data_IF_240438540993
#
_entry.id   IF_240438540993
#
_cell.length_a   1.000
_cell.length_b   1.000
_cell.length_c   1.000
_cell.angle_alpha   90.00
_cell.angle_beta   90.00
_cell.angle_gamma   90.00
#
_symmetry.space_group_name_H-M   'P 1'
#
loop_
_entity.id
_entity.type
_entity.pdbx_description
1 polymer ?
#
# COMPACT_ATOMS: atom_id res chain seq x y z
N UNK A 1 -29.60 2.18 7.54
CA UNK A 1 -28.33 2.93 7.72
C UNK A 1 -27.07 1.29 7.67
N UNK A 2 -27.14 0.19 7.09
CA UNK A 2 -26.24 -0.63 8.24
C UNK A 2 -25.05 -0.17 8.10
N UNK A 3 -24.07 0.14 9.14
CA UNK A 3 -22.93 0.35 9.43
C UNK A 3 -22.04 -1.30 8.74
N UNK A 4 -21.78 -1.03 7.91
CA UNK A 4 -20.20 -2.49 7.31
C UNK A 4 -19.60 -2.40 8.27
N UNK A 5 -20.01 -3.12 9.84
CA UNK A 5 -18.53 -3.52 10.31
C UNK A 5 -17.52 -4.62 10.15
N UNK A 6 -17.69 -5.09 8.96
CA UNK A 6 -16.55 -5.33 8.00
C UNK A 6 -15.39 -4.52 7.50
N UNK A 7 -15.92 -3.45 7.02
CA UNK A 7 -14.88 -2.56 6.25
C UNK A 7 -13.65 -1.92 6.71
N UNK A 8 -14.46 -1.60 9.04
CA UNK A 8 -12.76 -1.57 9.77
C UNK A 8 -11.93 -2.65 9.80
N UNK A 9 -12.17 -4.01 9.63
CA UNK A 9 -11.14 -4.64 9.81
C UNK A 9 -10.57 -5.60 8.10
N UNK A 10 -10.96 -4.93 7.13
CA UNK A 10 -10.32 -5.15 5.81
C UNK A 10 -8.74 -4.19 5.73
N UNK A 11 -8.56 -3.65 6.94
CA UNK A 11 -7.24 -3.06 6.89
C UNK A 11 -6.34 -3.47 7.74
N UNK A 12 -6.58 -4.73 8.25
CA UNK A 12 -5.78 -4.75 9.32
C UNK A 12 -5.02 -6.56 8.51
N UNK A 13 -5.53 -6.94 7.82
CA UNK A 13 -4.90 -8.58 7.40
C UNK A 13 -3.78 -8.10 6.59
N UNK A 14 -2.48 -9.22 6.81
CA UNK A 14 -1.87 -9.42 5.89
C UNK A 14 -2.02 -9.37 4.46
N UNK A 15 -3.37 -9.78 4.07
CA UNK A 15 -3.90 -10.35 2.73
C UNK A 15 -4.09 -8.62 1.93
N UNK A 16 -4.70 -8.13 2.92
CA UNK A 16 -5.08 -6.83 2.50
C UNK A 16 -3.58 -6.01 1.87
N UNK A 17 -2.65 -6.31 2.71
CA UNK A 17 -1.42 -5.60 2.72
C UNK A 17 -0.72 -5.88 1.60
N UNK A 18 -0.64 -6.88 1.63
CA UNK A 18 0.02 -7.94 -0.22
C UNK A 18 -1.09 -7.36 -1.42
N UNK A 19 -2.30 -7.28 -1.21
CA UNK A 19 -2.88 -6.52 -2.50
C UNK A 19 -2.83 -5.30 -2.84
N UNK A 20 -2.56 -4.57 -1.61
CA UNK A 20 -2.28 -3.12 -1.73
C UNK A 20 -1.09 -2.97 -2.05
N UNK A 21 0.04 -3.55 -1.56
CA UNK A 21 1.19 -3.09 -1.99
C UNK A 21 1.48 -3.50 -3.89
N UNK A 22 0.63 -4.94 -4.13
CA UNK A 22 0.87 -5.21 -5.71
C UNK A 22 0.00 -4.03 -6.48
N UNK A 23 -0.74 -3.63 -6.14
CA UNK A 23 -1.27 -2.58 -6.62
C UNK A 23 -0.74 -1.25 -6.56
N UNK A 24 -0.38 -0.95 -5.69
CA UNK A 24 0.51 0.10 -5.54
C UNK A 24 2.08 0.04 -6.84
N UNK A 25 2.36 -1.04 -6.53
CA UNK A 25 3.44 -1.31 -7.51
C UNK A 25 3.22 -1.43 -8.73
N UNK A 26 2.24 -1.83 -9.22
CA UNK A 26 1.47 -1.91 -10.78
C UNK A 26 1.24 -0.84 -11.28
N UNK A 27 0.60 0.68 -10.26
CA UNK A 27 0.36 1.19 -10.91
C UNK A 27 1.61 2.27 -10.70
N UNK A 28 2.65 2.45 -9.73
CA UNK A 28 4.30 2.95 -10.05
C UNK A 28 3.96 2.69 -11.37
N UNK A 29 4.12 0.98 -11.94
CA UNK A 29 4.86 0.79 -13.04
C UNK A 29 4.53 1.56 -14.05
N UNK A 30 3.38 1.85 -14.33
CA UNK A 30 2.56 2.56 -15.45
C UNK A 30 3.08 3.93 -15.08
N UNK A 31 3.95 4.52 -14.43
CA UNK A 31 4.17 6.07 -14.55
C UNK A 31 5.42 6.45 -14.80
N UNK A 32 5.76 6.47 -15.94
CA UNK A 32 7.71 6.66 -16.53
C UNK A 32 8.53 7.25 -15.29
N UNK A 33 9.44 7.82 -14.65
CA UNK A 33 10.24 8.48 -14.22
C UNK A 33 9.46 8.66 -12.50
N UNK A 34 8.75 7.83 -12.28
CA UNK A 34 8.29 7.78 -10.84
C UNK A 34 9.54 7.71 -10.01
N UNK A 35 9.34 9.17 -9.02
CA UNK A 35 10.04 8.50 -7.39
C UNK A 35 9.71 8.24 -6.39
N UNK A 36 10.08 6.83 -6.31
CA UNK A 36 9.34 5.88 -4.86
C UNK A 36 9.83 6.09 -3.97
N UNK A 37 10.89 7.01 -3.68
CA UNK A 37 11.52 7.50 -2.31
C UNK A 37 10.32 8.49 -1.82
N UNK A 38 10.19 8.95 -2.88
CA UNK A 38 9.06 10.30 -2.38
C UNK A 38 7.84 9.48 -2.45
N UNK A 39 7.04 8.81 -3.07
CA UNK A 39 5.89 8.06 -2.58
C UNK A 39 5.70 6.98 -1.25
N UNK A 40 6.96 6.81 -0.75
CA UNK A 40 7.00 6.09 0.18
C UNK A 40 6.98 7.38 0.99
N UNK A 41 6.98 8.51 1.22
CA UNK A 41 7.39 9.56 2.29
C UNK A 41 5.56 10.25 2.35
N UNK A 42 4.68 9.96 1.48
CA UNK A 42 3.41 10.21 1.05
C UNK A 42 2.52 9.91 2.37
N UNK A 43 2.84 8.76 2.76
CA UNK A 43 1.86 8.37 4.01
C UNK A 43 2.40 9.38 4.94
N UNK A 44 3.14 9.56 5.61
CA UNK A 44 4.03 10.18 6.88
C UNK A 44 3.60 11.90 6.84
N UNK A 45 3.29 12.41 5.32
CA UNK A 45 2.86 13.42 4.96
C UNK A 45 1.25 13.54 4.99
N UNK A 46 0.75 12.81 4.71
CA UNK A 46 -0.78 12.43 4.39
C UNK A 46 -1.06 11.70 5.90
N UNK A 47 -0.29 11.81 7.54
CA UNK A 47 -1.01 11.60 8.32
C UNK A 47 -1.23 10.01 8.68
N UNK A 48 -0.95 9.03 7.56
CA UNK A 48 -1.68 7.46 7.73
C UNK A 48 0.01 7.02 7.00
N UNK A 49 0.96 6.89 8.03
CA UNK A 49 2.20 5.57 7.58
C UNK A 49 1.53 5.02 7.08
N UNK A 50 2.46 4.58 5.82
CA UNK A 50 2.58 3.09 5.48
C UNK A 50 2.82 2.05 6.05
N UNK A 51 2.97 0.51 6.26
CA UNK A 51 3.28 -0.19 7.47
C UNK A 51 4.63 -0.61 6.74
N UNK A 52 4.90 -1.04 5.32
CA UNK A 52 5.50 -1.27 4.31
C UNK A 52 6.00 -0.24 3.63
N UNK A 53 7.25 -0.01 2.56
CA UNK A 53 7.85 0.18 1.52
C UNK A 53 7.75 0.32 0.31
N UNK A 54 7.33 0.61 -0.60
CA UNK A 54 6.73 0.10 -2.20
C UNK A 54 8.19 0.71 -3.05
N UNK A 55 8.94 -0.68 -3.54
CA UNK A 55 9.51 -0.50 -4.89
C UNK A 55 9.46 -1.65 -5.93
N UNK A 56 9.87 -1.25 -6.78
CA UNK A 56 10.20 -1.94 -8.10
C UNK A 56 10.49 -3.79 -7.64
N UNK A 57 11.42 -3.45 -6.66
CA UNK A 57 12.02 -4.35 -6.29
C UNK A 57 11.11 -5.32 -4.91
N UNK A 58 10.02 -4.34 -4.51
CA UNK A 58 9.93 -5.22 -3.13
C UNK A 58 8.76 -6.63 -3.45
N UNK A 59 8.88 -7.71 -2.64
CA UNK A 59 8.17 -8.60 -2.88
C UNK A 59 7.02 -8.91 -1.93
N UNK A 60 6.09 -8.49 -2.66
CA UNK A 60 4.36 -8.16 -2.06
C UNK A 60 4.24 -9.20 -1.23
N UNK A 61 3.95 -10.46 -1.71
CA UNK A 61 3.92 -11.89 -1.38
C UNK A 61 4.65 -12.05 0.52
N UNK A 62 5.52 -11.41 0.78
CA UNK A 62 6.29 -11.61 1.82
C UNK A 62 5.71 -10.48 2.82
N UNK A 63 5.00 -9.72 2.69
CA UNK A 63 4.37 -8.73 3.49
C UNK A 63 3.48 -9.04 4.22
N UNK A 64 3.50 -9.05 5.72
CA UNK A 64 3.04 -9.56 6.69
C UNK A 64 1.94 -8.58 7.17
#
# INVERSE_FOLDING_TARGET
MARHKGLHDAKKTAEDRRTACSCIQQGAAMIPGIDYDRINTLGDRCGSPCPYKVYPSTNCSEIS
#
